data_IF_122763745824
#
_entry.id   IF_122763745824
#
_cell.length_a   1.000
_cell.length_b   1.000
_cell.length_c   1.000
_cell.angle_alpha   90.00
_cell.angle_beta   90.00
_cell.angle_gamma   90.00
#
_symmetry.space_group_name_H-M   'P 1'
#
loop_
_entity.id
_entity.type
_entity.pdbx_description
1 polymer ?
#
# COMPACT_ATOMS: atom_id res chain seq x y z
N UNK A 1 10.23 0.25 -2.37
CA UNK A 1 9.53 0.55 -3.23
C UNK A 1 8.30 1.48 -2.69
N UNK A 2 8.58 2.92 -3.13
CA UNK A 2 7.52 3.80 -2.57
C UNK A 2 6.37 4.01 -4.34
N UNK A 3 5.08 4.06 -4.03
CA UNK A 3 4.05 4.35 -4.32
C UNK A 3 3.73 6.01 -4.11
N UNK A 4 3.05 6.69 -4.33
CA UNK A 4 2.17 7.91 -4.03
C UNK A 4 1.17 7.76 -4.92
N UNK A 5 -0.48 7.96 -4.66
CA UNK A 5 -1.16 8.26 -5.18
C UNK A 5 -1.76 10.01 -5.10
N UNK A 6 -2.30 10.54 -5.68
CA UNK A 6 -3.04 11.50 -5.85
C UNK A 6 -4.63 11.12 -5.66
N UNK A 7 -5.18 12.09 -4.82
CA UNK A 7 -6.68 11.01 -4.50
C UNK A 7 -7.61 12.74 -5.16
N UNK A 8 -8.22 12.12 -6.07
CA UNK A 8 -8.85 13.03 -6.70
C UNK A 8 -10.81 12.88 -6.77
N UNK A 9 -11.23 13.80 -6.30
CA UNK A 9 -12.95 13.58 -6.34
C UNK A 9 -13.42 14.76 -7.32
N UNK A 10 -14.20 14.28 -8.83
CA UNK A 10 -14.52 14.75 -9.37
C UNK A 10 -13.82 15.54 -10.42
N UNK A 11 -12.44 14.81 -10.31
CA UNK A 11 -11.43 15.70 -11.36
C UNK A 11 -10.51 16.80 -10.07
N UNK A 12 -10.87 16.98 -8.87
CA UNK A 12 -10.18 17.98 -8.18
C UNK A 12 -9.47 17.00 -7.31
N UNK A 13 -8.14 17.43 -6.93
CA UNK A 13 -6.99 17.09 -6.39
C UNK A 13 -7.78 17.31 -4.47
N UNK A 14 -8.04 16.18 -3.70
CA UNK A 14 -8.22 16.41 -2.42
C UNK A 14 -7.00 15.77 -1.73
N UNK A 15 -6.46 15.15 -1.81
CA UNK A 15 -4.85 14.85 -1.13
C UNK A 15 -4.33 13.88 -1.77
N UNK A 16 -3.42 13.14 -1.19
CA UNK A 16 -2.20 12.28 -1.41
C UNK A 16 -2.51 10.81 -0.30
N UNK A 17 -2.19 9.74 -0.88
CA UNK A 17 -1.75 8.30 -0.15
C UNK A 17 -0.34 8.11 -0.78
N UNK A 18 0.60 8.05 0.81
CA UNK A 18 2.05 7.63 0.22
C UNK A 18 1.87 6.13 0.83
N UNK A 19 2.35 4.81 -0.24
CA UNK A 19 2.55 3.80 0.22
C UNK A 19 3.85 3.53 0.41
N UNK A 20 4.87 2.68 1.61
CA UNK A 20 6.03 2.45 1.19
C UNK A 20 5.95 1.00 1.57
N UNK A 21 6.60 0.47 0.81
CA UNK A 21 6.58 -1.53 0.34
C UNK A 21 8.24 -1.78 0.89
N UNK A 22 8.59 -2.33 1.73
CA UNK A 22 10.13 -3.01 1.87
C UNK A 22 9.94 -4.06 2.10
N UNK A 23 10.80 -4.63 0.79
CA UNK A 23 10.92 -6.07 1.28
C UNK A 23 12.05 -6.47 2.43
N UNK A 24 11.62 -7.20 3.53
CA UNK A 24 12.32 -7.29 4.37
C UNK A 24 13.10 -8.62 4.83
N UNK A 25 12.19 -9.65 4.25
CA UNK A 25 13.28 -10.65 4.21
C UNK A 25 14.32 -11.39 3.94
N UNK A 26 15.00 -11.90 4.39
CA UNK A 26 16.72 -12.35 3.85
C UNK A 26 16.23 -13.63 3.21
N UNK A 27 15.36 -14.28 3.07
CA UNK A 27 15.30 -15.76 2.97
C UNK A 27 14.62 -15.73 1.32
N UNK A 28 15.50 -16.82 0.19
CA UNK A 28 14.80 -17.02 -1.09
C UNK A 28 13.81 -17.69 -1.25
N UNK A 29 13.53 -18.42 -0.05
CA UNK A 29 12.25 -18.97 -0.33
C UNK A 29 10.47 -18.33 0.60
N UNK A 30 11.02 -17.25 0.89
CA UNK A 30 9.48 -16.68 1.43
C UNK A 30 10.49 -15.33 1.35
N UNK A 31 9.22 -14.38 0.12
CA UNK A 31 9.75 -13.10 0.26
C UNK A 31 9.07 -12.38 1.38
N UNK A 32 9.21 -11.50 1.64
CA UNK A 32 8.37 -10.80 2.75
C UNK A 32 8.05 -9.69 2.87
N UNK A 33 7.60 -8.51 2.57
CA UNK A 33 7.36 -7.61 2.62
C UNK A 33 6.55 -6.82 3.49
N UNK A 34 6.99 -5.73 4.29
CA UNK A 34 6.43 -4.68 5.25
C UNK A 34 5.87 -3.41 4.45
N UNK A 35 4.96 -3.12 4.87
CA UNK A 35 4.27 -1.76 4.11
C UNK A 35 3.47 -0.96 5.16
N UNK A 36 3.66 0.73 5.06
CA UNK A 36 3.04 1.51 5.65
C UNK A 36 2.37 2.35 4.57
N UNK A 37 0.68 2.83 5.02
CA UNK A 37 0.15 3.88 4.58
C UNK A 37 -0.12 5.11 4.88
N UNK A 38 -0.04 6.18 4.65
CA UNK A 38 -0.22 7.29 5.48
C UNK A 38 -1.05 8.31 4.63
N UNK A 39 -1.96 9.00 4.13
CA UNK A 39 -2.55 9.69 4.23
C UNK A 39 -2.42 11.50 4.38
N UNK A 40 -2.69 12.04 3.50
CA UNK A 40 -3.02 13.70 3.61
C UNK A 40 -4.19 13.98 4.89
N UNK A 41 -4.99 13.21 4.01
CA UNK A 41 -6.79 13.60 4.93
C UNK A 41 -7.13 12.82 6.06
N UNK A 42 -6.32 11.48 5.87
CA UNK A 42 -6.81 10.54 7.87
C UNK A 42 -5.87 10.69 8.43
N UNK A 43 -5.86 11.33 9.60
CA UNK A 43 -4.87 10.63 10.71
C UNK A 43 -4.23 9.64 11.52
N UNK A 44 -5.08 8.38 10.95
CA UNK A 44 -4.31 7.17 11.30
C UNK A 44 -3.44 6.34 10.07
N UNK A 45 -2.42 6.50 10.27
CA UNK A 45 -1.29 5.58 9.22
C UNK A 45 -2.07 4.20 9.38
N UNK A 46 -2.04 3.14 8.28
CA UNK A 46 -2.16 1.82 8.15
C UNK A 46 -0.70 1.31 8.09
N UNK A 47 -0.34 -0.01 8.51
CA UNK A 47 0.63 -0.86 8.36
C UNK A 47 0.47 -2.48 8.32
N UNK A 48 1.21 -3.16 7.73
CA UNK A 48 1.36 -4.71 7.81
C UNK A 48 2.49 -5.55 7.24
N UNK A 49 2.35 -6.59 7.34
CA UNK A 49 2.93 -7.60 6.35
C UNK A 49 2.76 -8.49 5.45
N UNK A 50 2.84 -8.60 4.68
CA UNK A 50 2.67 -9.27 3.30
C UNK A 50 3.63 -10.37 3.29
N UNK A 51 3.16 -11.84 3.16
CA UNK A 51 3.99 -13.03 3.01
C UNK A 51 3.59 -13.44 1.38
N UNK A 52 4.41 -13.15 0.24
CA UNK A 52 4.19 -13.67 -0.78
C UNK A 52 5.76 -13.58 -1.57
N UNK A 53 5.80 -15.03 -2.48
CA UNK A 53 6.53 -15.34 -2.84
C UNK A 53 7.01 -14.98 -4.49
N UNK A 54 5.87 -14.08 -4.85
CA UNK A 54 6.57 -13.24 -6.20
C UNK A 54 6.12 -11.51 -5.52
N UNK A 55 7.03 -10.77 -5.96
CA UNK A 55 7.03 -9.36 -5.68
C UNK A 55 5.55 -8.50 -6.38
N UNK A 56 5.13 -9.03 -7.44
CA UNK A 56 4.09 -8.80 -8.40
C UNK A 56 2.84 -9.05 -7.60
N UNK A 57 2.53 -10.22 -6.67
CA UNK A 57 1.49 -10.56 -5.70
C UNK A 57 1.42 -9.99 -4.44
N UNK A 58 2.77 -9.47 -4.43
CA UNK A 58 3.03 -8.33 -2.99
C UNK A 58 2.20 -7.09 -3.17
N UNK A 59 2.47 -6.91 -4.84
CA UNK A 59 1.50 -5.45 -5.37
C UNK A 59 0.10 -5.96 -5.31
N UNK A 60 -0.43 -6.49 -5.80
CA UNK A 60 -1.62 -7.11 -5.57
C UNK A 60 -2.29 -6.91 -4.52
N UNK A 61 -1.40 -7.58 -3.39
CA UNK A 61 -2.12 -7.51 -2.23
C UNK A 61 -2.32 -6.56 -1.82
N UNK A 62 -1.29 -5.48 -1.60
CA UNK A 62 -1.38 -4.22 -1.61
C UNK A 62 -1.71 -2.90 -2.30
N UNK A 63 -2.71 -3.53 -3.20
CA UNK A 63 -3.79 -2.45 -3.91
C UNK A 63 -4.80 -2.71 -3.39
N UNK A 64 -4.98 -4.00 -3.02
CA UNK A 64 -6.28 -4.83 -1.98
C UNK A 64 -5.93 -3.67 -0.65
N UNK A 65 -5.18 -3.54 -0.09
CA UNK A 65 -5.16 -3.00 1.17
C UNK A 65 -5.60 -1.84 0.99
N UNK A 66 -4.48 -0.94 0.22
CA UNK A 66 -5.15 0.11 -0.36
C UNK A 66 -6.57 0.88 -0.75
N UNK A 67 -7.07 0.25 -1.32
CA UNK A 67 -8.75 -0.25 -1.79
C UNK A 67 -9.39 -0.08 -0.16
N UNK A 68 -8.93 -0.82 0.77
CA UNK A 68 -9.61 -0.95 1.90
C UNK A 68 -9.51 0.37 2.57
N UNK A 69 -8.56 0.71 2.39
CA UNK A 69 -7.81 1.72 3.32
C UNK A 69 -8.83 2.84 2.94
N UNK A 70 -9.08 3.53 1.50
CA UNK A 70 -9.52 4.09 0.63
C UNK A 70 -11.16 3.88 1.17
N UNK A 71 -11.07 2.99 1.34
CA UNK A 71 -13.33 2.22 1.12
C UNK A 71 -13.72 2.24 0.05
N UNK A 72 -12.82 2.13 -0.93
CA UNK A 72 -13.30 1.74 -1.90
C UNK A 72 -13.42 0.33 -2.66
N UNK A 73 -15.10 0.06 -2.53
CA UNK A 73 -15.24 -1.16 -3.12
C UNK A 73 -14.93 -1.97 -4.35
N UNK A 74 -13.99 -3.03 -3.99
CA UNK A 74 -13.31 -3.96 -5.27
C UNK A 74 -13.91 -4.64 -5.95
#
# INVERSE_FOLDING_TARGET
MSLSVALTVNGQPIGRVEINCVEWSQYTDSRRYEYSITSSDRAEPASGRIDHYHREGALTLLHKVLADYLGVAT
#
